data_IF_816987112430
#
_entry.id   IF_816987112430
#
_cell.length_a   1.000
_cell.length_b   1.000
_cell.length_c   1.000
_cell.angle_alpha   90.00
_cell.angle_beta   90.00
_cell.angle_gamma   90.00
#
_symmetry.space_group_name_H-M   'P 1'
#
loop_
_entity.id
_entity.type
_entity.pdbx_description
1 polymer ?
#
# COMPACT_ATOMS: atom_id res chain seq x y z
N UNK A 1 0.79 -2.69 13.66
CA UNK A 1 0.07 -2.62 12.73
C UNK A 1 -0.92 -1.84 13.11
N UNK A 2 -1.23 -1.17 14.60
CA UNK A 2 -1.30 0.10 15.22
C UNK A 2 -0.62 1.40 14.43
N UNK A 3 0.51 1.62 13.61
CA UNK A 3 1.11 2.63 12.73
C UNK A 3 0.27 2.76 11.64
N UNK A 4 0.15 1.89 11.16
CA UNK A 4 -0.56 1.97 9.56
C UNK A 4 -1.87 2.56 9.76
N UNK A 5 -2.56 2.05 10.71
CA UNK A 5 -4.07 2.77 11.09
C UNK A 5 -3.81 4.28 11.11
N UNK A 6 -3.03 4.68 12.24
CA UNK A 6 -2.56 6.10 12.44
C UNK A 6 -2.05 6.82 11.45
N UNK A 7 -1.53 6.32 10.41
CA UNK A 7 -1.35 6.59 9.13
C UNK A 7 -2.12 7.68 8.14
N UNK A 8 -3.79 6.64 8.60
CA UNK A 8 -4.40 7.39 7.56
C UNK A 8 -4.94 8.29 8.41
N UNK A 9 -5.39 9.79 7.38
CA UNK A 9 -6.10 10.82 7.73
C UNK A 9 -7.50 10.64 7.75
N UNK A 10 -8.25 11.44 9.18
CA UNK A 10 -9.30 11.57 9.15
C UNK A 10 -10.04 12.59 7.93
N UNK A 11 -10.40 11.88 6.28
CA UNK A 11 -10.78 11.91 5.42
C UNK A 11 -12.42 11.41 5.30
N UNK A 12 -13.53 11.67 4.26
CA UNK A 12 -14.30 11.20 4.53
C UNK A 12 -14.36 9.66 3.70
N UNK A 13 -13.12 9.32 2.38
CA UNK A 13 -13.38 8.33 1.92
C UNK A 13 -12.18 7.65 2.29
N UNK A 14 -11.04 8.03 1.69
CA UNK A 14 -9.45 7.89 1.70
C UNK A 14 -8.92 7.65 3.33
N UNK A 15 -9.79 6.95 3.85
CA UNK A 15 -9.26 6.78 5.73
C UNK A 15 -9.20 5.16 5.75
N UNK A 16 -8.99 4.62 7.07
CA UNK A 16 -8.75 3.55 7.19
C UNK A 16 -9.88 2.81 7.37
N UNK A 17 -11.19 3.10 7.64
CA UNK A 17 -12.10 2.34 6.96
C UNK A 17 -11.98 1.41 5.61
N UNK A 18 -12.04 2.11 4.50
CA UNK A 18 -11.78 2.30 3.10
C UNK A 18 -10.53 0.86 3.59
N UNK A 19 -9.14 1.32 3.65
CA UNK A 19 -8.18 0.62 3.52
C UNK A 19 -8.43 -1.17 3.93
N UNK A 20 -9.25 -1.48 5.37
CA UNK A 20 -9.62 -2.06 5.85
C UNK A 20 -10.75 -3.16 5.18
N UNK A 21 -11.31 -2.56 4.27
CA UNK A 21 -12.67 -2.54 3.07
C UNK A 21 -11.99 -3.09 2.06
N UNK A 22 -10.73 -2.80 1.51
CA UNK A 22 -10.35 -2.78 0.03
C UNK A 22 -8.96 -4.38 0.59
N UNK A 23 -9.11 -4.21 1.81
CA UNK A 23 -7.80 -5.27 2.10
C UNK A 23 -8.52 -6.57 2.49
N UNK A 24 -9.46 -6.51 3.38
CA UNK A 24 -10.50 -7.68 3.46
C UNK A 24 -11.18 -8.16 2.54
N UNK A 25 -11.84 -7.21 1.35
CA UNK A 25 -12.47 -7.93 0.18
C UNK A 25 -11.58 -8.44 -0.79
N UNK A 26 -10.67 -7.75 -0.90
CA UNK A 26 -9.14 -8.83 -2.04
C UNK A 26 -8.24 -10.24 -1.33
N UNK A 27 -8.28 -10.17 0.12
CA UNK A 27 -8.17 -11.38 0.49
C UNK A 27 -9.36 -12.01 0.07
N UNK A 28 -10.35 -12.13 0.49
CA UNK A 28 -11.68 -12.80 -0.07
C UNK A 28 -11.48 -13.38 -1.58
N UNK A 29 -11.12 -12.58 -2.23
CA UNK A 29 -10.85 -12.62 -3.73
C UNK A 29 -9.71 -13.62 -3.85
N UNK A 30 -8.58 -13.51 -3.48
CA UNK A 30 -7.60 -14.48 -3.66
C UNK A 30 -7.72 -15.73 -2.51
N UNK A 31 -8.54 -15.96 -1.36
CA UNK A 31 -8.39 -17.28 -0.74
C UNK A 31 -9.78 -18.15 -1.24
N UNK A 32 -11.43 -17.12 -1.67
CA UNK A 32 -12.19 -17.65 -1.91
C UNK A 32 -12.93 -18.34 -3.11
N UNK A 33 -11.99 -17.45 -4.10
CA UNK A 33 -11.98 -17.88 -5.88
C UNK A 33 -10.69 -18.45 -6.14
N UNK A 34 -9.62 -19.11 -5.53
CA UNK A 34 -8.77 -19.52 -5.60
C UNK A 34 -7.58 -18.59 -6.36
N UNK A 35 -7.79 -17.27 -6.66
CA UNK A 35 -7.20 -16.34 -7.28
C UNK A 35 -5.67 -16.09 -7.44
N UNK A 36 -5.16 -16.87 -6.47
CA UNK A 36 -4.05 -16.98 -6.78
C UNK A 36 -3.27 -18.34 -7.17
N UNK A 37 -4.14 -19.33 -7.79
CA UNK A 37 -3.88 -21.11 -7.81
C UNK A 37 -2.96 -20.94 -9.20
N UNK A 38 -1.58 -21.33 -9.03
CA UNK A 38 -0.84 -21.43 -10.15
C UNK A 38 -0.02 -20.41 -10.39
N UNK A 39 0.23 -19.45 -9.17
CA UNK A 39 1.06 -18.54 -9.42
C UNK A 39 2.15 -18.59 -8.44
N UNK A 40 3.59 -19.04 -9.08
CA UNK A 40 4.68 -19.33 -8.42
C UNK A 40 5.15 -18.55 -7.16
N UNK A 41 4.90 -19.56 -5.52
CA UNK A 41 5.18 -18.37 -4.55
C UNK A 41 3.79 -17.82 -4.22
N UNK A 42 2.75 -18.33 -3.72
CA UNK A 42 1.19 -18.03 -3.53
C UNK A 42 1.36 -17.07 -2.38
N UNK A 43 1.96 -17.74 -1.55
CA UNK A 43 2.13 -17.43 -0.05
C UNK A 43 2.69 -16.15 -0.25
N UNK A 44 4.08 -15.60 -0.72
CA UNK A 44 4.62 -14.73 -0.76
C UNK A 44 4.14 -13.61 -1.81
N UNK A 45 2.91 -14.30 -2.87
CA UNK A 45 1.61 -13.10 -3.16
C UNK A 45 0.75 -12.53 -2.79
N UNK A 46 -0.33 -13.64 -1.59
CA UNK A 46 -1.17 -12.81 -0.80
C UNK A 46 -0.55 -12.42 0.40
N UNK A 47 0.41 -12.26 0.82
CA UNK A 47 1.10 -11.34 1.31
C UNK A 47 1.58 -10.10 0.89
N UNK A 48 2.57 -10.17 -0.05
CA UNK A 48 2.53 -8.78 -0.21
C UNK A 48 0.94 -7.99 -0.93
N UNK A 49 0.48 -8.73 -1.13
CA UNK A 49 -1.24 -8.18 -2.11
C UNK A 49 -2.04 -7.56 -0.69
N UNK A 50 -1.96 -8.36 0.48
CA UNK A 50 -2.83 -8.01 1.75
C UNK A 50 -1.73 -6.46 1.99
N UNK A 51 -0.38 -6.70 2.30
CA UNK A 51 0.33 -5.53 2.57
C UNK A 51 0.42 -4.29 1.79
N UNK A 52 -0.20 -4.33 0.40
CA UNK A 52 0.15 -3.56 -0.62
C UNK A 52 -1.73 -2.54 -0.47
N UNK A 53 -2.68 -3.85 -0.49
CA UNK A 53 -3.90 -3.44 0.38
C UNK A 53 -4.21 -2.43 1.31
N UNK A 54 -3.29 -2.64 2.55
CA UNK A 54 -3.33 -2.24 3.63
C UNK A 54 -2.80 -0.80 3.56
N UNK A 55 -1.83 -0.61 2.37
CA UNK A 55 -1.13 1.01 2.71
C UNK A 55 -1.35 1.68 1.45
N UNK A 56 -2.30 0.77 0.21
CA UNK A 56 -2.28 1.64 -1.03
C UNK A 56 -2.57 3.22 -0.84
N UNK A 57 -3.42 3.96 0.34
CA UNK A 57 -4.11 5.17 0.26
C UNK A 57 -3.33 5.76 1.71
N UNK A 58 -2.74 5.00 2.21
CA UNK A 58 -1.83 6.31 3.78
C UNK A 58 -1.08 6.93 3.29
N UNK A 59 -1.64 7.84 4.39
CA UNK A 59 -1.31 9.72 3.99
C UNK A 59 -2.32 10.38 3.21
N UNK A 60 -2.97 9.70 2.60
CA UNK A 60 -3.69 9.72 1.94
C UNK A 60 -4.91 11.45 2.57
N UNK A 61 -4.73 12.75 1.78
CA UNK A 61 -4.98 13.64 2.33
C UNK A 61 -6.79 14.58 1.92
N UNK A 62 -6.73 13.59 1.02
CA UNK A 62 -8.46 14.00 0.31
C UNK A 62 -8.83 14.10 -0.49
N UNK A 63 -7.50 15.20 -1.75
CA UNK A 63 -7.84 15.76 -3.03
C UNK A 63 -7.11 14.99 -4.18
N UNK A 64 -6.82 15.04 -5.15
CA UNK A 64 -6.55 14.04 -5.92
C UNK A 64 -4.72 14.40 -6.96
N UNK A 65 -4.54 13.36 -7.15
CA UNK A 65 -3.09 13.55 -8.34
C UNK A 65 -3.36 15.45 -8.97
N UNK A 66 -4.50 15.64 -9.81
CA UNK A 66 -4.97 16.53 -10.60
C UNK A 66 -4.31 18.07 -9.51
N UNK A 67 -5.26 17.81 -8.42
CA UNK A 67 -5.14 18.66 -7.66
C UNK A 67 -3.89 19.51 -6.92
N UNK A 68 -3.17 17.73 -6.75
CA UNK A 68 -1.66 18.21 -6.45
C UNK A 68 -0.80 19.16 -7.53
N UNK A 69 -0.50 18.59 -8.68
CA UNK A 69 -0.11 18.87 -9.89
C UNK A 69 -0.43 20.64 -10.09
N UNK A 70 -1.64 21.06 -10.08
CA UNK A 70 -2.03 21.52 -10.40
C UNK A 70 -2.14 22.93 -9.19
N UNK A 71 -1.61 22.69 -8.07
CA UNK A 71 -1.49 23.93 -7.26
C UNK A 71 0.07 23.62 -6.71
N UNK A 72 1.21 23.04 -7.33
CA UNK A 72 2.24 22.96 -7.26
C UNK A 72 2.80 22.30 -5.56
N UNK A 73 1.84 21.08 -5.49
CA UNK A 73 1.83 20.83 -3.57
C UNK A 73 3.11 20.20 -3.75
N UNK A 74 3.49 19.74 -2.09
CA UNK A 74 4.82 19.25 -1.70
C UNK A 74 4.58 17.76 -2.46
N UNK A 75 3.87 17.10 -2.40
CA UNK A 75 3.77 15.61 -3.35
C UNK A 75 3.80 15.66 -4.50
N UNK A 76 3.50 16.80 -5.47
CA UNK A 76 3.89 16.59 -7.20
C UNK A 76 5.02 17.42 -7.26
N UNK A 77 5.89 18.04 -6.32
CA UNK A 77 7.08 18.87 -6.23
C UNK A 77 7.95 17.28 -5.73
N UNK A 78 8.05 16.50 -5.20
CA UNK A 78 8.40 15.51 -4.70
C UNK A 78 8.73 14.25 -5.77
N UNK A 79 7.53 13.69 -6.45
CA UNK A 79 7.47 12.76 -6.86
C UNK A 79 7.14 13.33 -8.29
N UNK A 80 7.54 14.56 -8.87
CA UNK A 80 7.75 15.65 -10.42
C UNK A 80 6.54 15.00 -11.50
N UNK A 81 5.50 14.91 -10.55
CA UNK A 81 4.09 15.18 -10.85
C UNK A 81 3.64 13.75 -11.64
N UNK A 82 4.51 12.56 -11.36
CA UNK A 82 4.34 11.57 -11.76
C UNK A 82 3.54 10.33 -10.25
N UNK A 83 2.36 10.37 -10.48
CA UNK A 83 2.03 9.62 -9.43
C UNK A 83 1.96 10.11 -8.26
N UNK A 84 1.75 11.39 -7.91
CA UNK A 84 2.01 11.76 -6.32
C UNK A 84 1.58 11.22 -5.49
N UNK A 85 0.32 10.64 -5.49
CA UNK A 85 -0.09 10.15 -4.35
C UNK A 85 0.19 8.75 -4.41
N UNK A 86 0.51 8.13 -5.39
CA UNK A 86 0.81 6.36 -5.32
C UNK A 86 2.12 6.12 -4.74
N UNK A 87 3.05 7.17 -5.40
CA UNK A 87 4.47 7.11 -4.61
C UNK A 87 4.52 7.75 -3.31
N UNK A 88 3.34 8.78 -2.67
CA UNK A 88 3.39 9.28 -1.55
C UNK A 88 3.03 7.54 -0.27
N UNK A 89 2.15 7.18 -0.84
CA UNK A 89 1.39 6.05 -0.38
C UNK A 89 2.94 4.85 -0.03
N UNK A 90 3.27 4.22 -0.93
CA UNK A 90 4.55 3.17 -1.29
C UNK A 90 5.58 4.28 -0.38
N UNK A 91 6.01 5.40 -0.09
CA UNK A 91 6.73 6.01 0.50
C UNK A 91 6.49 6.02 2.22
N UNK A 92 5.36 6.05 2.85
CA UNK A 92 5.18 5.92 4.02
C UNK A 92 4.97 4.54 4.36
N UNK A 93 3.93 3.85 3.69
CA UNK A 93 3.93 2.59 3.85
C UNK A 93 4.80 1.17 3.76
N UNK A 94 6.21 1.67 3.64
CA UNK A 94 6.87 0.93 3.25
C UNK A 94 8.03 1.61 4.85
N UNK A 95 8.20 2.72 4.82
CA UNK A 95 8.62 2.85 5.95
C UNK A 95 8.08 2.77 7.62
N UNK A 96 6.82 2.67 7.80
CA UNK A 96 5.67 2.22 8.63
C UNK A 96 6.39 0.40 8.63
N UNK A 97 6.18 -0.28 7.57
CA UNK A 97 6.61 -1.56 7.72
C UNK A 97 7.97 -2.03 7.88
N UNK A 98 9.00 -1.22 7.05
CA UNK A 98 10.01 -1.37 8.12
C UNK A 98 10.18 -0.96 9.88
N UNK A 99 10.01 0.05 10.11
CA UNK A 99 9.36 0.70 11.54
C UNK A 99 8.95 -0.80 12.55
N UNK A 100 8.10 -0.82 11.93
CA UNK A 100 7.38 -2.49 12.57
C UNK A 100 8.11 -3.72 12.60
N UNK A 101 9.18 -3.74 11.80
CA UNK A 101 9.96 -4.96 11.95
C UNK A 101 9.27 -5.93 11.73
N UNK A 102 7.85 -6.30 11.02
CA UNK A 102 7.17 -6.96 10.48
C UNK A 102 7.90 -7.78 9.53
N UNK A 103 8.75 -7.67 8.61
CA UNK A 103 9.47 -8.47 7.75
C UNK A 103 10.51 -9.31 7.77
N UNK A 104 11.24 -8.28 8.88
CA UNK A 104 12.31 -8.77 9.71
C UNK A 104 13.02 -10.49 9.93
N UNK A 105 12.04 -10.93 9.75
CA UNK A 105 12.44 -12.74 10.39
C UNK A 105 12.41 -12.97 8.74
N UNK A 106 11.93 -12.66 7.74
CA UNK A 106 12.44 -13.29 6.34
C UNK A 106 13.82 -12.85 5.47
N UNK A 107 13.57 -13.75 4.93
CA UNK A 107 15.05 -13.71 4.01
C UNK A 107 15.16 -12.59 3.25
N UNK A 108 16.54 -11.95 3.08
CA UNK A 108 16.69 -10.99 1.96
C UNK A 108 15.93 -11.06 0.35
N UNK A 109 16.07 -12.17 -0.46
CA UNK A 109 15.35 -12.34 -1.65
C UNK A 109 13.62 -11.81 -1.09
N UNK A 110 13.13 -13.06 -0.17
CA UNK A 110 11.83 -12.75 -0.31
C UNK A 110 11.57 -11.51 0.45
N UNK A 111 11.82 -10.34 0.95
CA UNK A 111 11.68 -8.91 1.38
C UNK A 111 11.95 -8.14 0.39
N UNK A 112 13.20 -8.30 -0.62
CA UNK A 112 12.94 -7.79 -1.76
C UNK A 112 11.90 -8.46 -2.65
N UNK A 113 11.22 -9.48 -2.97
CA UNK A 113 9.85 -9.81 -3.81
C UNK A 113 8.51 -9.25 -3.32
N UNK A 114 8.53 -9.11 -1.97
CA UNK A 114 7.82 -8.55 -1.52
C UNK A 114 7.34 -7.23 -1.86
N UNK A 115 8.26 -6.27 -1.48
CA UNK A 115 8.67 -5.18 -1.91
C UNK A 115 8.57 -4.69 -3.23
N UNK A 116 8.83 -5.34 -4.36
CA UNK A 116 8.78 -5.73 -5.84
C UNK A 116 7.26 -5.74 -6.34
N UNK A 117 6.74 -6.61 -5.73
CA UNK A 117 5.25 -6.93 -5.76
C UNK A 117 4.28 -6.02 -5.34
N UNK A 118 4.62 -5.02 -4.22
CA UNK A 118 3.84 -3.78 -3.83
C UNK A 118 3.86 -2.89 -4.59
N UNK A 119 5.13 -2.57 -5.12
CA UNK A 119 5.57 -1.48 -6.05
C UNK A 119 4.71 -1.40 -7.56
N UNK A 120 4.30 -2.83 -7.92
CA UNK A 120 3.32 -2.87 -8.98
C UNK A 120 1.95 -3.10 -8.36
N UNK A 121 1.18 -2.64 -7.54
CA UNK A 121 -0.22 -3.04 -6.82
C UNK A 121 -0.20 -1.81 -6.43
N UNK A 122 0.22 -1.06 -5.53
CA UNK A 122 -0.15 0.42 -5.52
C UNK A 122 0.07 1.83 -6.53
#
# INVERSE_FOLDING_TARGET
>A
MGDVQAGYRNVPYHNAGHAIDVTHGLHWLLTSLSGLRGIGDESSMLMASCLAAMVHDVGHDGVNNVFHINTSSEHALMYSDQSPLEFHHLAVGFRLIQNSGLLTPLPFETRRRVRARMIGMV
#
